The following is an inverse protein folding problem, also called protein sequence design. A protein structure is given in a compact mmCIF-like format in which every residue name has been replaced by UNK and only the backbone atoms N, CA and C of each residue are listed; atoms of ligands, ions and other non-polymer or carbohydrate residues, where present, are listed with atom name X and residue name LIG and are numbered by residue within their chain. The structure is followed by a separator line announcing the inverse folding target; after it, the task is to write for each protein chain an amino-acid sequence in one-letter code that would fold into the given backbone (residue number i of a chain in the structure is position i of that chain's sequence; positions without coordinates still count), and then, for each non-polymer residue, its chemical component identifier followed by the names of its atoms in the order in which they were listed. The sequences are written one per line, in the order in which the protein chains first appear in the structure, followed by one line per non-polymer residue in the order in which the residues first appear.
data_IF_341201189367
#
_entry.id   IF_341201189367
#
_cell.length_a   1.000
_cell.length_b   1.000
_cell.length_c   1.000
_cell.angle_alpha   90.00
_cell.angle_beta   90.00
_cell.angle_gamma   90.00
#
_symmetry.space_group_name_H-M   'P 1'
#
loop_
_entity.id
_entity.type
_entity.pdbx_description
1 polymer ?
#
# COMPACT_ATOMS: atom_id res chain seq x y z
N UNK A 1 -8.23 0.71 -4.80
CA UNK A 1 -7.38 -0.11 -3.69
C UNK A 1 -7.84 -1.79 -3.71
N UNK A 2 -7.05 -2.55 -3.67
CA UNK A 2 -8.11 -4.00 -3.29
C UNK A 2 -7.47 -4.78 -5.09
N UNK A 3 -7.57 -4.46 -5.58
CA UNK A 3 -6.66 -4.97 -7.24
C UNK A 3 -6.28 -6.12 -7.28
N UNK A 4 -6.32 -7.05 -6.54
CA UNK A 4 -5.21 -8.38 -6.94
C UNK A 4 -5.61 -8.68 -8.37
N UNK A 5 -3.81 -9.51 -8.49
CA UNK A 5 -3.65 -9.64 -9.47
C UNK A 5 -4.33 -11.18 -9.75
N UNK A 6 -4.82 -11.35 -11.36
CA UNK A 6 -5.75 -12.20 -11.57
C UNK A 6 -7.02 -11.11 -12.23
N UNK A 7 -7.22 -10.30 -11.45
CA UNK A 7 -8.08 -9.45 -11.60
C UNK A 7 -8.64 -9.05 -13.40
N UNK A 8 -7.91 -8.29 -13.75
CA UNK A 8 -7.90 -8.01 -15.08
C UNK A 8 -8.42 -8.83 -16.10
N UNK A 9 -8.58 -10.50 -15.56
CA UNK A 9 -8.68 -11.28 -16.78
C UNK A 9 -10.01 -11.94 -16.45
N UNK A 10 -10.83 -11.36 -15.19
CA UNK A 10 -12.34 -11.85 -14.11
C UNK A 10 -13.30 -11.35 -15.31
N UNK A 11 -13.08 -10.13 -16.26
CA UNK A 11 -14.47 -9.31 -16.52
C UNK A 11 -13.47 -8.59 -17.23
N UNK A 12 -14.73 -8.24 -18.21
CA UNK A 12 -14.24 -7.30 -19.76
C UNK A 12 -14.24 -5.86 -19.46
N UNK A 13 -12.84 -5.66 -18.98
CA UNK A 13 -12.28 -4.18 -18.70
C UNK A 13 -11.50 -3.30 -19.97
N UNK A 14 -11.92 -2.74 -20.58
CA UNK A 14 -11.38 -2.28 -22.24
C UNK A 14 -10.17 -0.75 -21.76
N UNK A 15 -10.96 -0.28 -20.82
CA UNK A 15 -9.37 0.57 -20.73
C UNK A 15 -7.90 -0.18 -20.11
N UNK A 16 -8.38 -0.59 -19.42
CA UNK A 16 -7.21 -1.40 -18.39
C UNK A 16 -6.64 -2.54 -19.30
N UNK A 17 -7.21 -3.06 -20.44
CA UNK A 17 -6.93 -3.69 -21.58
C UNK A 17 -5.79 -3.20 -22.38
N UNK A 18 -6.68 -2.17 -22.80
CA UNK A 18 -5.84 -1.01 -23.18
C UNK A 18 -4.80 -0.40 -23.00
N UNK A 19 -4.84 -0.03 -21.88
CA UNK A 19 -3.67 0.13 -20.93
C UNK A 19 -2.34 -0.79 -21.02
N UNK A 20 -2.48 -2.01 -20.95
CA UNK A 20 -1.74 -3.18 -20.89
C UNK A 20 -1.22 -3.65 -22.00
N UNK A 21 -2.02 -3.89 -23.09
CA UNK A 21 -1.39 -4.06 -24.36
C UNK A 21 -0.43 -2.93 -24.83
N UNK A 22 -0.70 -1.51 -24.43
CA UNK A 22 0.36 -0.35 -24.99
C UNK A 22 0.86 -0.13 -24.20
N UNK A 23 1.31 -0.84 -22.70
CA UNK A 23 2.43 -0.67 -21.93
C UNK A 23 2.98 -1.73 -21.33
N UNK A 24 3.12 -1.68 -19.77
CA UNK A 24 4.16 -2.72 -19.32
C UNK A 24 3.30 -3.17 -18.33
N UNK A 25 3.49 -4.35 -17.91
CA UNK A 25 3.07 -5.31 -16.86
C UNK A 25 3.80 -6.28 -15.85
N UNK A 26 3.89 -6.40 -14.73
CA UNK A 26 4.70 -7.23 -13.69
C UNK A 26 3.70 -8.58 -13.98
N UNK A 27 4.67 -9.28 -14.60
CA UNK A 27 4.40 -10.85 -15.32
C UNK A 27 3.48 -11.73 -14.17
N UNK A 28 3.80 -12.06 -13.34
CA UNK A 28 3.50 -12.48 -11.49
C UNK A 28 2.66 -11.35 -10.58
N UNK A 29 2.67 -10.24 -11.23
CA UNK A 29 2.04 -9.25 -10.49
C UNK A 29 2.78 -8.76 -9.31
N UNK A 30 2.64 -7.60 -8.75
CA UNK A 30 2.68 -6.82 -7.49
C UNK A 30 3.19 -7.55 -6.17
N UNK A 31 4.55 -7.63 -5.24
CA UNK A 31 4.31 -8.85 -4.43
C UNK A 31 3.86 -7.33 -3.45
N UNK A 32 3.03 -7.49 -2.20
CA UNK A 32 2.88 -6.54 -1.22
C UNK A 32 3.84 -6.86 -0.31
N UNK A 33 3.77 -5.64 0.53
CA UNK A 33 4.31 -5.81 1.52
C UNK A 33 3.66 -6.15 2.79
N UNK A 34 4.22 -6.93 4.22
CA UNK A 34 3.07 -7.31 5.28
C UNK A 34 3.55 -6.57 6.14
N UNK A 35 2.19 -6.00 6.76
CA UNK A 35 0.90 -7.00 6.44
C UNK A 35 0.37 -6.31 5.09
N UNK A 36 -0.74 -7.19 4.58
CA UNK A 36 -1.27 -6.75 2.93
C UNK A 36 -2.60 -5.97 3.46
N UNK A 37 -2.21 -4.60 4.21
CA UNK A 37 -3.30 -3.76 4.18
C UNK A 37 -2.92 -2.25 3.24
N UNK A 38 -4.23 -1.28 3.30
CA UNK A 38 -4.05 0.10 2.43
C UNK A 38 -2.52 0.65 2.91
N UNK A 39 -2.79 1.32 4.37
CA UNK A 39 -1.99 2.08 4.79
C UNK A 39 -0.59 1.63 4.48
N UNK A 40 0.25 0.37 5.17
CA UNK A 40 1.26 0.17 5.33
C UNK A 40 1.95 -0.09 3.72
N UNK A 41 1.10 -0.61 2.98
CA UNK A 41 1.71 -0.95 1.67
C UNK A 41 1.39 0.45 0.72
N UNK A 42 0.64 1.39 0.65
CA UNK A 42 0.79 2.59 0.31
C UNK A 42 1.59 3.38 0.15
N UNK A 43 2.09 3.50 1.56
CA UNK A 43 3.19 4.40 2.03
C UNK A 43 4.80 3.40 2.14
N UNK A 44 4.65 2.25 1.38
CA UNK A 44 5.84 1.48 1.27
C UNK A 44 6.08 1.77 -0.23
N UNK A 45 4.82 1.68 -1.40
CA UNK A 45 5.28 2.42 -2.49
C UNK A 45 5.86 3.77 -2.88
N UNK A 46 5.28 4.68 -1.97
CA UNK A 46 5.90 6.25 -2.33
C UNK A 46 7.16 6.06 -1.49
N UNK A 47 7.34 5.87 -0.52
CA UNK A 47 9.09 5.68 0.35
C UNK A 47 10.00 4.75 -0.07
N UNK A 48 9.40 3.67 -0.65
CA UNK A 48 10.62 2.26 -0.67
C UNK A 48 10.84 1.93 0.48
N UNK A 49 10.40 2.26 1.32
CA UNK A 49 10.50 1.60 2.84
C UNK A 49 9.59 0.34 3.09
N UNK A 50 10.26 -0.58 4.33
CA UNK A 50 9.10 -1.00 4.52
C UNK A 50 8.46 -0.85 5.67
N UNK A 51 7.75 -1.75 6.14
CA UNK A 51 6.52 -0.98 8.10
C UNK A 51 7.43 -0.80 8.65
N UNK A 52 8.45 -1.43 8.86
CA UNK A 52 8.97 -1.06 10.35
C UNK A 52 9.71 -0.16 10.18
N UNK A 53 10.10 1.03 9.13
CA UNK A 53 11.46 1.76 9.02
C UNK A 53 10.09 2.84 8.69
N UNK A 54 9.21 2.75 8.24
CA UNK A 54 8.35 4.06 7.85
C UNK A 54 7.53 4.84 8.69
N UNK A 55 6.92 3.53 9.70
CA UNK A 55 6.25 3.46 11.06
C UNK A 55 4.56 3.44 10.96
N UNK A 56 4.28 2.97 9.72
CA UNK A 56 3.37 2.65 9.38
C UNK A 56 2.56 1.09 9.62
N UNK A 57 2.55 0.25 10.14
CA UNK A 57 2.67 -0.64 10.90
C UNK A 57 1.49 -1.42 10.54
N UNK A 58 -0.19 -0.70 10.73
CA UNK A 58 -1.26 -0.72 10.39
C UNK A 58 -2.09 -0.07 9.92
N UNK A 59 -3.62 -0.26 9.55
CA UNK A 59 -4.34 0.70 9.46
C UNK A 59 -5.06 1.75 10.75
N UNK A 60 -4.31 0.58 12.23
CA UNK A 60 -5.02 1.11 13.22
C UNK A 60 -4.25 0.52 14.03
N UNK A 61 -3.27 1.02 14.95
CA UNK A 61 -2.66 0.32 15.95
C UNK A 61 -2.20 1.73 17.45
N UNK A 62 -1.58 1.35 18.45
CA UNK A 62 -1.07 2.01 19.56
C UNK A 62 0.63 2.34 19.57
N UNK A 63 0.72 3.26 19.90
CA UNK A 63 1.77 3.26 20.06
C UNK A 63 1.90 2.69 21.61
N UNK A 64 3.22 1.87 22.04
CA UNK A 64 3.38 1.46 23.38
C UNK A 64 3.54 2.44 24.41
N UNK A 65 4.62 2.89 23.63
CA UNK A 65 5.64 3.99 24.61
C UNK A 65 4.46 5.26 24.86
N UNK A 66 3.75 5.81 23.62
CA UNK A 66 3.55 7.36 24.30
C UNK A 66 1.81 7.12 24.42
N UNK A 67 1.16 5.55 24.03
CA UNK A 67 -0.25 5.50 24.47
C UNK A 67 -1.13 5.99 23.39
N UNK A 68 -0.43 6.65 22.35
CA UNK A 68 -1.10 7.14 21.22
C UNK A 68 -1.81 6.73 20.46
N UNK A 69 -2.65 6.55 19.29
CA UNK A 69 -3.74 5.68 18.76
C UNK A 69 -3.41 6.34 17.45
N UNK A 70 -3.23 5.43 16.44
CA UNK A 70 -2.82 6.00 14.99
C UNK A 70 -4.13 5.06 14.43
N UNK A 71 -4.43 5.89 13.53
CA UNK A 71 -6.04 5.36 12.49
C UNK A 71 -5.39 6.00 11.04
N UNK A 72 -6.32 5.24 9.97
CA UNK A 72 -6.25 6.41 9.02
C UNK A 72 -6.61 7.21 8.60
N UNK A 73 -7.23 7.88 9.91
CA UNK A 73 -7.48 9.24 9.61
C UNK A 73 -6.18 10.16 10.83
N UNK A 74 -5.31 10.13 11.11
CA UNK A 74 -4.21 10.54 11.56
C UNK A 74 -3.61 11.43 10.74
N UNK A 75 -3.23 12.67 10.69
CA UNK A 75 -2.53 13.16 9.83
C UNK A 75 -0.95 13.94 10.91
N UNK A 76 -0.53 13.44 12.28
CA UNK A 76 0.30 13.88 12.77
C UNK A 76 1.88 13.51 12.17
N UNK A 77 2.66 14.28 12.10
CA UNK A 77 4.10 13.88 11.22
C UNK A 77 4.86 13.05 12.26
N UNK A 78 4.30 12.84 13.19
CA UNK A 78 5.29 11.68 14.24
C UNK A 78 4.90 10.47 13.88
N UNK A 79 3.48 9.50 13.04
CA UNK A 79 3.60 8.95 12.29
C UNK A 79 4.80 8.15 11.38
N UNK A 80 4.78 9.32 10.46
CA UNK A 80 4.91 9.61 8.70
C UNK A 80 6.75 9.78 9.10
N UNK A 81 7.13 8.70 8.75
CA UNK A 81 8.37 8.54 8.73
C UNK A 81 9.31 8.28 7.54
N UNK A 82 10.54 8.50 6.92
CA UNK A 82 11.05 8.47 5.81
C UNK A 82 10.65 9.80 5.15
N UNK A 83 10.74 9.28 3.57
CA UNK A 83 10.56 10.15 2.32
C UNK A 83 10.32 9.86 1.39
N UNK A 84 8.63 10.50 1.34
CA UNK A 84 7.81 10.08 0.20
C UNK A 84 7.74 10.78 -0.74
#
# INVERSE_FOLDING_TARGET
DGFRFGYQFKTKLPNIHRLIANGTEAETGLIPVFPTLTFPNHYSIVTGLYPAYHGIINNRFVDPETGKVFTMSSHEPEWWLGEP
#
